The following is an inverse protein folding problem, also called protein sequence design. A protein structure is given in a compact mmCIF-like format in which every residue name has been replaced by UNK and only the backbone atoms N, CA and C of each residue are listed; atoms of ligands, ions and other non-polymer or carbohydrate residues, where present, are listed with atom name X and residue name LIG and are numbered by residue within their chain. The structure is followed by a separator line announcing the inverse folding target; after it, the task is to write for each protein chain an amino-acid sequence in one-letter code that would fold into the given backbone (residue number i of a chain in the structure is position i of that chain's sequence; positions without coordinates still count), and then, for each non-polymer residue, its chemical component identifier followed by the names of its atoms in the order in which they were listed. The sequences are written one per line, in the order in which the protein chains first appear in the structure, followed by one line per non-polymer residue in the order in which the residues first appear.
data_IF_131388316053
#
_entry.id   IF_131388316053
#
_cell.length_a   1.000
_cell.length_b   1.000
_cell.length_c   1.000
_cell.angle_alpha   90.00
_cell.angle_beta   90.00
_cell.angle_gamma   90.00
#
_symmetry.space_group_name_H-M   'P 1'
#
loop_
_entity.id
_entity.type
_entity.pdbx_description
1 polymer ?
#
# COMPACT_ATOMS: atom_id res chain seq x y z
N UNK A 1 -10.04 11.78 21.51
CA UNK A 1 -9.23 10.90 20.73
C UNK A 1 -9.77 9.94 19.71
N UNK A 2 -11.03 9.68 19.63
CA UNK A 2 -11.63 8.86 18.33
C UNK A 2 -11.65 9.50 17.06
N UNK A 3 -11.63 11.25 17.15
CA UNK A 3 -11.43 11.64 16.12
C UNK A 3 -10.17 11.84 15.14
N UNK A 4 -8.79 12.02 16.33
CA UNK A 4 -7.57 11.74 15.42
C UNK A 4 -7.17 10.53 14.74
N UNK A 5 -7.66 9.42 15.64
CA UNK A 5 -7.56 8.38 15.48
C UNK A 5 -8.25 7.68 14.20
N UNK A 6 -9.53 7.67 13.73
CA UNK A 6 -10.26 7.96 12.60
C UNK A 6 -9.83 8.55 11.35
N UNK A 7 -9.48 9.54 12.07
CA UNK A 7 -8.90 10.96 10.44
C UNK A 7 -7.17 10.13 10.09
N UNK A 8 -6.49 9.46 11.02
CA UNK A 8 -5.23 8.53 10.99
C UNK A 8 -5.31 7.28 9.95
N UNK A 9 -6.62 6.62 10.22
CA UNK A 9 -6.85 5.49 9.78
C UNK A 9 -7.41 5.76 8.42
N UNK A 10 -8.21 6.72 8.19
CA UNK A 10 -8.55 7.23 6.51
C UNK A 10 -7.91 7.50 6.12
N UNK A 11 -6.61 8.65 6.28
CA UNK A 11 -5.62 9.28 5.71
C UNK A 11 -4.36 8.03 5.63
N UNK A 12 -4.09 7.29 6.12
CA UNK A 12 -3.52 6.00 6.01
C UNK A 12 -3.80 5.17 4.73
N UNK A 13 -5.24 4.72 4.86
CA UNK A 13 -6.19 3.85 4.00
C UNK A 13 -6.07 4.67 2.37
N UNK A 14 -6.09 5.68 2.97
CA UNK A 14 -5.86 6.33 1.53
C UNK A 14 -4.82 6.27 0.98
N UNK A 15 -3.98 7.00 1.41
CA UNK A 15 -2.63 6.38 0.65
C UNK A 15 -2.23 4.90 0.81
N UNK A 16 -2.50 4.12 1.50
CA UNK A 16 -2.35 2.55 1.33
C UNK A 16 -2.88 1.86 -0.07
N UNK A 17 -4.26 2.66 -0.36
CA UNK A 17 -4.96 2.39 -1.82
C UNK A 17 -4.19 2.81 -2.85
N UNK A 18 -3.57 3.84 -2.77
CA UNK A 18 -2.76 4.45 -3.68
C UNK A 18 -1.61 3.80 -3.95
N UNK A 19 -0.86 3.92 -3.00
CA UNK A 19 0.82 3.45 -3.44
C UNK A 19 0.31 1.96 -3.50
N UNK A 20 -0.72 1.05 -3.40
CA UNK A 20 -0.59 -0.23 -3.66
C UNK A 20 -0.98 -0.36 -5.16
N UNK A 21 -2.08 0.38 -5.42
CA UNK A 21 -2.45 0.64 -6.48
C UNK A 21 -1.25 0.98 -7.77
N UNK A 22 -0.52 2.35 -7.42
CA UNK A 22 0.46 2.36 -8.43
C UNK A 22 1.62 1.46 -8.64
N UNK A 23 1.56 1.18 -7.06
CA UNK A 23 2.63 -0.07 -6.86
C UNK A 23 2.26 -1.37 -8.70
N UNK A 24 1.01 -1.82 -8.12
CA UNK A 24 0.07 -2.83 -8.76
C UNK A 24 0.46 -2.25 -10.42
N UNK A 25 0.37 -1.41 -11.21
CA UNK A 25 0.23 -0.41 -12.26
C UNK A 25 1.59 -0.86 -12.90
N UNK A 26 2.22 -0.26 -12.26
CA UNK A 26 3.89 -0.03 -12.59
C UNK A 26 4.35 -1.91 -12.68
N UNK A 27 4.33 -2.39 -11.85
CA UNK A 27 4.22 -3.98 -12.20
C UNK A 27 4.24 -4.52 -13.54
N UNK A 28 2.47 -4.40 -13.45
CA UNK A 28 2.19 -4.80 -15.02
C UNK A 28 2.49 -4.14 -16.04
N UNK A 29 2.61 -2.84 -16.38
CA UNK A 29 3.36 -2.23 -16.88
C UNK A 29 4.81 -2.80 -17.71
N UNK A 30 5.55 -3.15 -16.65
CA UNK A 30 7.24 -4.13 -16.87
C UNK A 30 6.55 -5.38 -17.30
N UNK A 31 5.66 -6.08 -16.88
CA UNK A 31 5.53 -7.55 -16.91
C UNK A 31 5.17 -7.23 -18.43
N UNK A 32 4.11 -6.37 -18.86
CA UNK A 32 3.72 -6.71 -20.16
C UNK A 32 4.67 -6.25 -21.19
N UNK A 33 5.56 -5.33 -21.02
CA UNK A 33 6.44 -4.97 -22.03
C UNK A 33 7.52 -6.19 -21.63
N UNK A 34 7.79 -6.34 -20.58
CA UNK A 34 8.88 -8.15 -20.26
C UNK A 34 8.51 -8.77 -21.32
N UNK A 35 6.64 -9.27 -21.24
CA UNK A 35 6.45 -10.62 -22.23
C UNK A 35 5.92 -10.53 -23.76
N UNK A 36 5.66 -9.18 -24.17
CA UNK A 36 4.68 -9.11 -25.32
C UNK A 36 5.57 -9.90 -26.16
N UNK A 37 6.69 -9.70 -26.66
CA UNK A 37 7.71 -10.55 -27.76
C UNK A 37 7.41 -12.49 -27.49
N UNK A 38 7.38 -12.26 -26.21
CA UNK A 38 7.31 -13.80 -26.11
C UNK A 38 5.83 -14.45 -26.18
N UNK A 39 4.50 -13.83 -26.27
CA UNK A 39 3.53 -13.47 -26.48
C UNK A 39 2.69 -13.80 -27.94
N UNK A 40 3.71 -12.77 -28.51
CA UNK A 40 3.75 -12.79 -30.01
C UNK A 40 4.54 -13.98 -31.12
N UNK A 41 5.37 -14.28 -30.06
CA UNK A 41 6.60 -15.60 -31.19
C UNK A 41 5.51 -16.77 -30.61
N UNK A 42 4.71 -16.66 -29.43
CA UNK A 42 4.10 -17.66 -28.84
C UNK A 42 2.68 -18.23 -29.97
N UNK A 43 2.08 -16.81 -30.53
CA UNK A 43 0.88 -16.85 -31.36
C UNK A 43 -0.16 -16.90 -30.01
N UNK A 44 0.01 -16.65 -28.99
CA UNK A 44 -0.78 -16.70 -28.00
C UNK A 44 -2.21 -15.90 -27.89
N UNK A 45 -3.51 -16.39 -27.55
CA UNK A 45 -4.76 -15.47 -27.90
C UNK A 45 -4.48 -14.37 -27.04
N UNK A 46 -4.33 -12.70 -27.39
CA UNK A 46 -4.84 -11.70 -26.55
C UNK A 46 -5.64 -12.37 -24.84
N UNK A 47 -7.08 -12.97 -25.24
CA UNK A 47 -7.22 -12.82 -24.12
C UNK A 47 -7.05 -14.15 -23.51
N UNK A 48 -6.06 -14.89 -23.72
CA UNK A 48 -5.30 -15.68 -22.48
C UNK A 48 -3.86 -14.90 -22.04
N UNK A 49 -3.71 -13.85 -22.74
CA UNK A 49 -2.03 -13.31 -21.86
C UNK A 49 -2.89 -12.27 -21.02
N UNK A 50 -4.13 -11.62 -21.36
CA UNK A 50 -4.85 -10.74 -20.46
C UNK A 50 -5.40 -11.68 -19.17
N UNK A 51 -5.54 -12.36 -19.15
CA UNK A 51 -6.46 -13.57 -18.63
C UNK A 51 -4.95 -14.24 -17.35
N UNK A 52 -3.72 -13.88 -17.83
CA UNK A 52 -2.52 -14.22 -17.44
C UNK A 52 -2.23 -13.04 -16.33
N UNK A 53 -2.67 -11.86 -16.66
CA UNK A 53 -2.22 -10.75 -16.23
C UNK A 53 -2.96 -10.36 -14.88
N UNK A 54 -4.23 -10.87 -15.30
CA UNK A 54 -5.41 -10.75 -13.70
C UNK A 54 -5.01 -11.55 -13.05
N UNK A 55 -4.54 -13.22 -13.29
CA UNK A 55 -4.52 -14.19 -12.50
C UNK A 55 -3.24 -13.62 -11.51
N UNK A 56 -2.40 -12.93 -12.20
CA UNK A 56 -1.20 -12.44 -11.48
C UNK A 56 -1.04 -11.19 -10.77
N UNK A 57 -1.84 -10.67 -10.49
CA UNK A 57 -2.20 -9.55 -9.89
C UNK A 57 -2.19 -9.81 -8.44
N UNK A 58 -3.20 -11.06 -7.53
CA UNK A 58 -3.21 -11.32 -6.46
C UNK A 58 -1.66 -11.58 -6.03
N UNK A 59 -1.18 -12.18 -6.88
CA UNK A 59 0.41 -12.55 -6.15
C UNK A 59 1.08 -10.99 -5.91
N UNK A 60 1.16 -10.47 -7.31
CA UNK A 60 1.97 -9.44 -6.80
C UNK A 60 1.40 -8.34 -6.05
N UNK A 61 0.25 -7.83 -6.10
CA UNK A 61 -0.27 -7.46 -4.71
C UNK A 61 0.47 -8.25 -3.25
N UNK A 62 0.16 -8.74 -3.27
CA UNK A 62 0.82 -9.50 -1.88
C UNK A 62 2.39 -8.93 -1.83
N UNK A 63 2.99 -9.27 -2.52
CA UNK A 63 4.28 -8.79 -2.63
C UNK A 63 4.41 -7.56 -2.35
N UNK A 64 3.64 -6.56 -3.03
CA UNK A 64 3.68 -5.32 -2.78
C UNK A 64 3.49 -4.46 -1.64
N UNK A 65 2.09 -5.40 -0.69
CA UNK A 65 1.69 -4.75 0.72
C UNK A 65 2.80 -4.50 1.52
N UNK A 66 3.84 -4.85 1.90
CA UNK A 66 4.56 -4.73 2.78
C UNK A 66 5.20 -3.61 2.45
N UNK A 67 5.75 -3.31 1.58
CA UNK A 67 6.34 -2.01 0.47
C UNK A 67 4.92 -0.70 0.73
N UNK A 68 4.25 -1.15 -0.11
CA UNK A 68 2.75 0.27 0.06
C UNK A 68 2.30 0.42 1.60
N UNK A 69 2.75 -0.32 2.47
CA UNK A 69 2.38 -0.28 4.13
C UNK A 69 3.48 0.94 4.88
N UNK A 70 4.51 0.93 4.19
CA UNK A 70 5.56 1.81 4.24
C UNK A 70 5.74 3.06 3.99
N UNK A 71 5.59 3.02 2.63
CA UNK A 71 5.08 4.36 1.77
C UNK A 71 4.22 4.90 2.22
N UNK A 72 2.97 4.17 2.76
CA UNK A 72 1.55 5.27 3.38
C UNK A 72 1.59 5.79 4.31
N UNK A 73 2.57 4.69 5.72
CA UNK A 73 2.74 5.37 7.13
C UNK A 73 4.10 6.68 6.48
N UNK A 74 5.07 6.82 6.08
CA UNK A 74 5.83 7.63 5.53
C UNK A 74 5.19 8.82 4.98
N UNK A 75 3.95 8.58 4.21
CA UNK A 75 3.39 10.00 3.61
C UNK A 75 2.27 10.48 4.29
N UNK A 76 1.78 9.45 4.97
CA UNK A 76 1.00 9.79 6.06
C UNK A 76 1.21 10.68 7.60
N UNK A 77 2.20 10.44 7.86
CA UNK A 77 3.34 11.37 8.56
C UNK A 77 4.13 12.64 8.35
N UNK A 78 4.81 12.56 6.97
CA UNK A 78 5.14 13.36 6.40
C UNK A 78 4.12 14.56 6.22
N UNK A 79 3.29 14.31 5.66
CA UNK A 79 2.38 15.34 5.57
C UNK A 79 1.36 16.02 6.72
N UNK A 80 1.35 15.36 7.57
CA UNK A 80 1.25 15.37 9.30
C UNK A 80 1.50 16.25 9.75
N UNK A 81 3.60 16.32 9.42
CA UNK A 81 4.28 17.33 9.61
C UNK A 81 4.25 18.22 8.98
N UNK A 82 4.27 18.49 7.31
CA UNK A 82 4.16 19.61 6.99
C UNK A 82 2.82 20.46 7.41
N UNK A 83 1.72 19.80 7.67
CA UNK A 83 0.80 20.45 8.54
C UNK A 83 0.95 21.28 10.03
N UNK A 84 2.34 21.08 10.42
CA UNK A 84 2.38 20.98 11.76
C UNK A 84 1.11 20.49 12.87
N UNK A 85 0.34 19.27 12.39
CA UNK A 85 -0.95 18.96 13.01
C UNK A 85 -0.05 18.31 14.10
N UNK A 86 1.40 17.35 14.08
CA UNK A 86 1.84 16.84 15.04
C UNK A 86 2.55 17.58 16.23
N UNK A 87 2.66 19.00 15.52
CA UNK A 87 3.23 19.64 16.75
C UNK A 87 2.41 20.73 17.61
N UNK A 88 0.89 20.30 17.33
CA UNK A 88 -0.35 20.74 17.44
C UNK A 88 -0.80 19.68 19.02
N UNK A 89 -0.72 18.25 18.09
CA UNK A 89 -1.00 17.69 18.99
C UNK A 89 -0.26 17.47 20.14
N UNK A 90 1.02 17.74 19.67
CA UNK A 90 2.22 17.97 20.93
C UNK A 90 1.66 19.19 21.84
N UNK A 91 1.14 19.90 21.60
CA UNK A 91 1.18 21.32 22.44
C UNK A 91 -0.18 21.05 23.00
N UNK A 92 -1.43 20.34 22.77
CA UNK A 92 -2.33 19.57 23.66
C UNK A 92 -2.19 19.01 24.38
N UNK A 93 -0.78 18.51 24.88
CA UNK A 93 -0.76 17.80 25.89
C UNK A 93 -0.36 16.02 25.69
N UNK A 94 -0.92 16.20 24.82
CA UNK A 94 -1.40 14.31 23.90
C UNK A 94 0.20 13.50 23.69
N UNK A 95 0.36 12.46 24.34
CA UNK A 95 1.45 11.73 24.58
C UNK A 95 1.54 11.20 22.53
N UNK A 96 2.96 11.29 21.57
CA UNK A 96 3.16 11.00 20.56
C UNK A 96 3.50 9.51 20.15
N UNK A 97 3.04 8.81 21.36
CA UNK A 97 3.28 7.38 21.18
C UNK A 97 1.90 7.09 20.99
N UNK A 98 0.70 7.55 21.41
CA UNK A 98 -0.68 7.68 21.01
C UNK A 98 -0.82 7.50 19.70
N UNK A 99 0.16 8.72 18.51
CA UNK A 99 -0.52 8.75 17.40
C UNK A 99 0.23 6.99 16.78
N UNK A 100 1.55 6.84 16.98
CA UNK A 100 1.74 5.48 16.67
C UNK A 100 1.24 3.65 16.90
N UNK A 101 0.54 4.05 17.73
CA UNK A 101 -0.25 2.80 18.08
C UNK A 101 -1.38 2.52 17.15
N UNK A 102 -2.04 3.17 16.17
CA UNK A 102 -2.75 2.69 14.93
C UNK A 102 -1.90 2.14 14.04
N UNK A 103 -0.68 2.78 13.73
CA UNK A 103 -0.09 2.78 12.54
C UNK A 103 0.71 1.19 12.97
N UNK A 104 1.40 0.87 14.10
CA UNK A 104 1.88 -0.14 15.14
C UNK A 104 0.49 -1.36 14.67
N UNK A 105 -0.47 -1.59 15.28
CA UNK A 105 -2.08 -2.28 14.87
C UNK A 105 -1.54 -2.95 13.39
N UNK A 106 -1.93 -1.70 12.19
CA UNK A 106 -2.34 -1.92 11.06
C UNK A 106 -0.78 -2.76 10.80
N UNK A 107 0.42 -2.45 11.11
CA UNK A 107 1.30 -3.08 10.43
C UNK A 107 1.72 -4.91 10.75
N UNK A 108 1.52 -4.76 12.03
CA UNK A 108 1.12 -6.53 13.04
C UNK A 108 -0.21 -7.14 11.92
N UNK A 109 -1.38 -6.38 12.00
CA UNK A 109 -1.96 -7.00 11.07
C UNK A 109 -2.19 -7.38 9.86
N UNK A 110 -1.61 -6.47 9.00
CA UNK A 110 -0.62 -6.86 8.17
C UNK A 110 0.33 -8.10 7.65
N UNK A 111 1.32 -7.90 8.92
CA UNK A 111 2.22 -8.54 8.45
C UNK A 111 1.89 -10.46 8.88
N UNK A 112 0.77 -10.28 9.93
CA UNK A 112 0.13 -11.71 10.08
C UNK A 112 -0.76 -12.42 9.29
N UNK A 113 -1.52 -11.15 8.51
CA UNK A 113 -2.30 -11.97 7.24
C UNK A 113 -1.36 -11.79 5.82
N UNK A 114 -0.25 -11.38 6.08
CA UNK A 114 1.07 -11.65 4.77
C UNK A 114 1.31 -13.48 5.41
N UNK A 115 1.98 -13.44 6.27
CA UNK A 115 2.29 -14.98 6.93
C UNK A 115 1.21 -16.19 6.31
N UNK A 116 -0.42 -15.92 6.45
CA UNK A 116 -1.09 -16.71 6.42
C UNK A 116 -1.37 -17.04 5.14
N UNK A 117 -1.07 -15.85 4.17
CA UNK A 117 -1.02 -16.35 2.88
C UNK A 117 -0.20 -16.88 1.86
N UNK A 118 0.90 -16.93 2.55
CA UNK A 118 2.55 -17.55 2.26
C UNK A 118 2.26 -19.33 1.93
#
# INVERSE_FOLDING_TARGET
MKIISRYLYKEFFTFFVISLITFLLIYLVIAFFGKIDNFMEAHVPLKVAFSFFIYKIPFVAQQMIPVSVLISVMLTLGIMNKHNEILAIKNCGISLFRLFYPLIVIAIFIGVASFFKQ
#
